data_IF_787180935665
#
_entry.id   IF_787180935665
#
_cell.length_a   1.000
_cell.length_b   1.000
_cell.length_c   1.000
_cell.angle_alpha   90.00
_cell.angle_beta   90.00
_cell.angle_gamma   90.00
#
_symmetry.space_group_name_H-M   'P 1'
#
loop_
_entity.id
_entity.type
_entity.pdbx_description
1 polymer ?
#
# COMPACT_ATOMS: atom_id res chain seq x y z
N UNK A 1 -16.43 3.27 -3.75
CA UNK A 1 -14.85 2.36 -3.37
C UNK A 1 -14.23 3.54 -4.63
N UNK A 2 -13.52 4.01 -4.93
CA UNK A 2 -12.45 4.60 -5.63
C UNK A 2 -11.62 3.74 -6.26
N UNK A 3 -11.23 3.62 -7.96
CA UNK A 3 -10.63 2.61 -8.24
C UNK A 3 -9.25 3.31 -8.20
N UNK A 4 -8.08 2.32 -7.87
CA UNK A 4 -6.69 2.98 -7.53
C UNK A 4 -6.30 2.90 -8.67
N UNK A 5 -5.98 3.83 -9.23
CA UNK A 5 -5.46 4.72 -10.16
C UNK A 5 -3.64 4.69 -9.59
N UNK A 6 -2.69 4.18 -10.71
CA UNK A 6 -1.00 3.95 -10.44
C UNK A 6 -0.36 5.52 -10.27
N UNK A 7 -1.31 6.67 -10.73
CA UNK A 7 -0.91 7.87 -10.65
C UNK A 7 -1.25 8.19 -9.17
N UNK A 8 -2.18 8.07 -8.49
CA UNK A 8 -2.75 8.49 -7.13
C UNK A 8 -2.88 7.76 -5.85
N UNK A 9 -2.00 6.69 -5.63
CA UNK A 9 -2.35 5.95 -4.20
C UNK A 9 -2.76 6.95 -3.28
N UNK A 10 -3.80 7.28 -3.01
CA UNK A 10 -4.19 7.71 -1.54
C UNK A 10 -4.50 6.84 0.04
N UNK A 11 -4.59 8.17 0.79
CA UNK A 11 -4.55 6.95 1.50
C UNK A 11 -6.04 6.43 2.47
N UNK A 12 -6.91 6.78 1.77
CA UNK A 12 -8.24 6.08 1.49
C UNK A 12 -8.17 4.95 0.82
N UNK A 13 -7.37 4.37 0.22
CA UNK A 13 -6.93 3.31 -0.94
C UNK A 13 -7.07 2.12 -0.30
N UNK A 14 -7.61 1.06 -0.23
CA UNK A 14 -7.30 -0.28 0.03
C UNK A 14 -6.36 -1.22 -0.15
N UNK A 15 -6.03 -1.78 1.15
CA UNK A 15 -4.45 -2.12 0.80
C UNK A 15 -5.24 -3.24 0.25
N UNK A 16 -5.76 -4.36 0.07
CA UNK A 16 -5.97 -5.71 -0.55
C UNK A 16 -6.44 -5.12 -2.20
N UNK A 17 -7.07 -3.93 -2.35
CA UNK A 17 -6.98 -3.44 -4.31
C UNK A 17 -6.02 -3.13 -4.32
N UNK A 18 -5.28 -2.47 -3.47
CA UNK A 18 -4.15 -1.77 -4.00
C UNK A 18 -2.86 -2.90 -4.17
N UNK A 19 -2.56 -3.89 -3.35
CA UNK A 19 -1.74 -5.11 -3.55
C UNK A 19 -2.19 -6.13 -4.61
N UNK A 20 -3.53 -6.29 -5.21
CA UNK A 20 -4.41 -7.21 -6.28
C UNK A 20 -3.75 -6.21 -7.59
N UNK A 21 -4.01 -4.68 -7.44
CA UNK A 21 -3.32 -4.14 -8.71
C UNK A 21 -2.17 -3.99 -8.99
N UNK A 22 -1.30 -3.86 -7.99
CA UNK A 22 0.39 -3.55 -7.61
C UNK A 22 1.08 -4.04 -6.94
N UNK A 23 1.35 -6.07 -7.01
CA UNK A 23 1.92 -6.91 -5.83
C UNK A 23 2.95 -6.29 -5.60
N UNK A 24 3.70 -5.40 -6.41
CA UNK A 24 5.08 -4.56 -6.54
C UNK A 24 5.09 -4.45 -4.75
N UNK A 25 4.24 -3.26 -4.49
CA UNK A 25 3.72 -2.28 -3.00
C UNK A 25 4.01 -3.24 -2.19
N UNK A 26 3.18 -4.66 -2.22
CA UNK A 26 3.98 -5.53 -1.10
C UNK A 26 5.53 -5.47 -0.56
N UNK A 27 6.35 -5.19 -1.42
CA UNK A 27 7.96 -4.49 -0.74
C UNK A 27 7.86 -3.58 0.01
N UNK A 28 7.11 -2.59 -0.22
CA UNK A 28 6.89 -1.00 0.60
C UNK A 28 6.71 -1.92 1.76
N UNK A 29 5.82 -2.44 2.20
CA UNK A 29 4.89 -3.15 3.64
C UNK A 29 6.29 -3.41 4.45
N UNK A 30 6.67 -4.84 3.40
CA UNK A 30 7.99 -6.01 3.83
C UNK A 30 8.77 -5.03 4.62
N UNK A 31 9.57 -3.83 3.77
CA UNK A 31 11.10 -2.87 4.13
C UNK A 31 10.21 -2.02 5.20
N UNK A 32 9.34 -1.57 5.44
CA UNK A 32 8.61 -1.21 7.02
C UNK A 32 8.79 -2.28 8.04
N UNK A 33 8.96 -3.15 7.87
CA UNK A 33 9.45 -4.34 8.87
C UNK A 33 7.43 -4.44 9.54
N UNK A 34 6.59 -4.32 8.59
CA UNK A 34 5.24 -4.49 8.77
C UNK A 34 5.07 -5.84 8.57
N UNK A 35 5.06 -7.14 9.47
CA UNK A 35 5.31 -8.75 9.22
C UNK A 35 4.13 -9.03 9.04
N UNK A 36 3.30 -8.56 9.62
CA UNK A 36 1.70 -8.32 10.09
C UNK A 36 0.69 -8.14 8.45
N UNK A 37 1.12 -7.90 7.66
CA UNK A 37 0.28 -7.23 6.44
C UNK A 37 0.10 -8.18 5.45
N UNK A 38 1.01 -9.70 5.84
CA UNK A 38 0.09 -11.11 5.18
C UNK A 38 -0.82 -11.79 5.79
N UNK A 39 -1.06 -11.47 7.34
CA UNK A 39 -2.23 -11.77 7.90
C UNK A 39 -2.92 -10.59 8.11
N UNK A 40 -4.52 -11.80 7.51
CA UNK A 40 -5.55 -11.84 7.16
C UNK A 40 -6.38 -10.06 7.66
N UNK A 41 -6.28 -9.32 8.80
CA UNK A 41 -6.84 -8.83 9.41
C UNK A 41 -6.39 -7.16 8.83
N UNK A 42 -5.25 -6.84 7.99
CA UNK A 42 -4.32 -6.00 7.31
C UNK A 42 -4.75 -5.45 5.87
N UNK A 43 -5.19 -6.63 5.25
CA UNK A 43 -5.86 -6.26 3.92
C UNK A 43 -6.74 -5.50 3.73
N UNK A 44 -8.04 -5.63 4.36
CA UNK A 44 -9.31 -5.14 4.34
C UNK A 44 -9.16 -3.64 4.99
N UNK A 45 -7.83 -3.22 5.41
CA UNK A 45 -7.72 -1.24 5.95
C UNK A 45 -7.34 -0.99 4.17
N UNK A 46 -7.83 0.48 4.73
CA UNK A 46 -6.94 1.61 4.48
C UNK A 46 -5.60 2.04 4.65
N UNK A 47 -4.80 2.48 3.58
CA UNK A 47 -3.71 2.79 3.73
C UNK A 47 -3.47 3.71 5.37
N UNK A 48 -4.26 5.11 5.21
CA UNK A 48 -4.57 5.61 6.72
C UNK A 48 -4.59 4.55 7.57
N UNK A 49 -5.30 3.64 7.63
CA UNK A 49 -5.71 2.79 9.00
C UNK A 49 -4.43 2.03 9.29
N UNK A 50 -4.01 1.38 7.89
CA UNK A 50 -2.14 0.68 8.77
C UNK A 50 -1.53 1.64 9.27
N UNK A 51 -1.27 3.03 8.81
CA UNK A 51 -0.49 3.76 9.11
C UNK A 51 -0.77 3.80 10.52
N UNK A 52 -2.13 4.28 10.67
CA UNK A 52 -2.79 4.75 12.24
C UNK A 52 -1.92 3.55 12.89
N UNK A 53 -2.18 2.18 12.81
CA UNK A 53 -2.78 0.78 13.53
C UNK A 53 -0.47 0.85 14.04
N UNK A 54 -0.02 0.87 12.61
CA UNK A 54 1.56 0.25 12.63
C UNK A 54 2.31 1.57 13.30
N UNK A 55 1.81 2.77 13.70
CA UNK A 55 2.28 4.05 13.80
C UNK A 55 3.26 4.53 13.04
N UNK A 56 3.14 4.17 11.65
CA UNK A 56 3.75 4.65 10.42
C UNK A 56 3.93 6.14 9.59
N UNK A 57 4.00 6.86 9.37
CA UNK A 57 4.05 8.04 8.94
C UNK A 57 3.48 7.86 7.46
N UNK A 58 2.33 8.40 7.57
CA UNK A 58 1.31 7.93 5.99
C UNK A 58 2.03 8.59 5.00
N UNK A 59 2.16 10.01 5.05
CA UNK A 59 3.19 10.61 4.23
C UNK A 59 4.00 10.45 3.51
N UNK A 60 5.15 9.39 3.78
CA UNK A 60 5.87 8.96 3.43
C UNK A 60 5.77 7.30 2.99
N UNK A 61 4.58 6.78 3.18
CA UNK A 61 3.99 5.33 3.32
C UNK A 61 3.63 5.85 1.56
N UNK A 62 2.66 6.61 1.34
CA UNK A 62 1.61 7.22 0.24
C UNK A 62 3.35 7.24 -0.56
N UNK A 63 3.96 8.15 -0.40
CA UNK A 63 5.58 8.56 -1.22
C UNK A 63 5.89 7.09 -1.72
N UNK A 64 6.41 6.27 -0.80
CA UNK A 64 7.01 5.19 -0.95
C UNK A 64 6.47 4.28 -2.46
N UNK A 65 5.16 3.99 -2.13
CA UNK A 65 4.16 3.50 -2.26
C UNK A 65 3.63 4.06 -4.07
N UNK A 66 3.74 5.45 -4.28
CA UNK A 66 3.57 6.25 -5.52
C UNK A 66 4.75 5.85 -6.06
N UNK A 67 5.78 6.03 -5.70
CA UNK A 67 7.29 5.87 -6.39
C UNK A 67 7.71 4.06 -6.64
N UNK A 68 7.07 3.02 -6.02
CA UNK A 68 7.58 2.23 -6.44
C UNK A 68 6.58 1.95 -7.57
N UNK A 69 5.29 1.74 -7.14
CA UNK A 69 3.98 1.74 -8.59
C UNK A 69 4.62 2.72 -9.30
N UNK A 70 5.42 3.57 -9.57
CA UNK A 70 5.52 4.39 -10.94
C UNK A 70 7.07 3.94 -11.72
N UNK A 71 7.89 3.20 -10.61
CA UNK A 71 9.36 2.92 -11.12
C UNK A 71 9.03 1.39 -11.23
N UNK A 72 8.18 0.42 -10.88
CA UNK A 72 7.82 -0.78 -11.15
C UNK A 72 6.61 -0.83 -12.82
N UNK A 73 7.52 -1.18 -14.05
CA UNK A 73 6.63 -1.41 -14.81
C UNK A 73 5.57 -2.38 -14.52
N UNK A 74 4.33 -2.08 -14.76
CA UNK A 74 3.54 -3.53 -14.33
C UNK A 74 3.79 -4.68 -15.12
N UNK A 75 4.14 -5.77 -14.30
CA UNK A 75 4.78 -6.82 -14.68
C UNK A 75 4.00 -7.45 -14.77
N UNK A 76 3.34 -8.22 -15.97
CA UNK A 76 1.69 -9.32 -16.03
C UNK A 76 1.00 -8.86 -16.96
#
# INVERSE_FOLDING_TARGET
MRPVDASLIGPDTNVDALLDRFPEAAAVFLRRRMHCVGCSMARFETVAEVCAIYQQPLQAMLADLNATVRGGSPAG
#
